data_IF_011800270470
#
_entry.id   IF_011800270470
#
_cell.length_a   1.000
_cell.length_b   1.000
_cell.length_c   1.000
_cell.angle_alpha   90.00
_cell.angle_beta   90.00
_cell.angle_gamma   90.00
#
_symmetry.space_group_name_H-M   'P 1'
#
loop_
_entity.id
_entity.type
_entity.pdbx_description
1 polymer ?
#
# COMPACT_ATOMS: atom_id res chain seq x y z
N UNK A 1 4.78 -0.57 -43.18
CA UNK A 1 4.12 0.07 -42.30
C UNK A 1 5.28 0.34 -40.93
N UNK A 2 5.37 1.14 -40.62
CA UNK A 2 6.51 2.16 -39.35
C UNK A 2 6.14 1.28 -38.42
N UNK A 3 7.26 0.63 -37.94
CA UNK A 3 6.92 -0.31 -36.68
C UNK A 3 7.97 0.79 -35.52
N UNK A 4 7.24 0.45 -34.45
CA UNK A 4 7.45 1.46 -33.21
C UNK A 4 7.79 -0.04 -32.10
N UNK A 5 8.94 0.38 -31.39
CA UNK A 5 9.24 -0.54 -30.19
C UNK A 5 8.69 0.12 -28.89
N UNK A 6 8.22 -0.52 -28.03
CA UNK A 6 7.98 0.14 -26.52
C UNK A 6 8.57 -0.92 -25.70
N UNK A 7 8.62 -0.18 -24.25
CA UNK A 7 8.73 -0.91 -23.50
C UNK A 7 7.20 -0.74 -22.29
N UNK A 8 6.68 -1.24 -21.63
CA UNK A 8 5.54 -1.41 -20.74
C UNK A 8 6.03 -1.95 -19.48
N UNK A 9 5.02 -1.42 -18.61
CA UNK A 9 5.67 -2.05 -16.83
C UNK A 9 3.85 -2.82 -16.66
N UNK A 10 3.98 -4.23 -16.53
CA UNK A 10 2.80 -4.45 -15.46
C UNK A 10 2.95 -4.04 -13.64
N UNK A 11 2.73 -3.44 -13.20
CA UNK A 11 2.60 -3.16 -12.09
C UNK A 11 1.39 -3.32 -11.13
N UNK A 12 1.41 -4.05 -10.36
CA UNK A 12 0.59 -5.22 -9.35
C UNK A 12 0.49 -4.82 -8.09
N UNK A 13 -0.76 -4.11 -7.49
CA UNK A 13 -0.61 -3.95 -6.00
C UNK A 13 -1.99 -4.76 -5.21
N UNK A 14 -2.20 -5.45 -4.78
CA UNK A 14 -3.05 -6.06 -4.23
C UNK A 14 -4.13 -6.49 -5.10
N UNK A 15 -3.43 -7.23 -6.41
CA UNK A 15 -4.41 -7.35 -7.08
C UNK A 15 -5.10 -6.67 -8.23
N UNK A 16 -4.55 -5.08 -7.96
CA UNK A 16 -5.42 -3.71 -9.29
C UNK A 16 -3.82 -3.44 -10.09
N UNK A 17 -4.45 -2.83 -11.45
CA UNK A 17 -3.12 -2.93 -12.22
C UNK A 17 -2.91 -1.73 -12.05
N UNK A 18 -1.78 -0.77 -11.93
CA UNK A 18 -1.36 0.47 -12.80
C UNK A 18 -1.64 0.99 -14.16
N UNK A 19 -2.40 1.75 -14.47
CA UNK A 19 -2.38 2.33 -15.57
C UNK A 19 -2.32 4.13 -15.56
N UNK A 20 -2.22 4.76 -16.41
CA UNK A 20 -1.86 6.34 -16.95
C UNK A 20 -2.45 6.82 -17.91
N UNK A 21 -2.91 7.51 -17.89
CA UNK A 21 -3.21 8.76 -18.94
C UNK A 21 -2.60 9.86 -19.45
N UNK A 22 -2.27 10.05 -20.21
CA UNK A 22 -1.92 10.90 -21.26
C UNK A 22 -2.96 12.78 -21.36
N UNK A 23 -1.88 13.85 -20.93
CA UNK A 23 -2.83 15.11 -21.17
C UNK A 23 -3.71 14.97 -22.13
N UNK A 24 -4.74 15.28 -22.61
CA UNK A 24 -5.29 15.30 -24.01
C UNK A 24 -5.80 14.08 -24.45
N UNK A 25 -5.85 13.08 -23.86
CA UNK A 25 -5.92 11.40 -24.22
C UNK A 25 -7.25 11.11 -23.39
N UNK A 26 -8.09 10.34 -24.01
CA UNK A 26 -9.34 9.54 -23.17
C UNK A 26 -8.65 8.03 -22.42
N UNK A 27 -8.11 7.71 -23.51
CA UNK A 27 -7.54 6.10 -23.15
C UNK A 27 -6.41 6.18 -22.45
N UNK A 28 -6.49 5.39 -21.50
CA UNK A 28 -5.51 4.82 -20.39
C UNK A 28 -4.36 3.62 -20.84
N UNK A 29 -3.06 3.68 -21.10
CA UNK A 29 -2.03 3.32 -21.16
C UNK A 29 -1.03 2.38 -19.88
N UNK A 30 -0.24 1.50 -20.18
CA UNK A 30 -0.09 0.87 -19.40
C UNK A 30 1.47 2.24 -19.44
N UNK A 31 2.20 2.54 -17.73
CA UNK A 31 3.58 3.49 -17.57
C UNK A 31 4.32 2.66 -18.57
N UNK A 32 5.26 3.60 -19.45
CA UNK A 32 6.64 3.17 -20.07
C UNK A 32 6.39 3.81 -21.44
N UNK A 33 7.48 3.52 -21.98
CA UNK A 33 7.84 4.37 -23.07
C UNK A 33 8.26 3.55 -24.65
N UNK A 34 9.12 4.19 -25.64
CA UNK A 34 10.13 4.41 -26.58
C UNK A 34 11.51 4.13 -25.66
N UNK A 35 12.14 3.22 -26.23
CA UNK A 35 13.91 3.24 -26.01
C UNK A 35 14.33 4.59 -26.23
N UNK A 36 15.15 5.50 -25.76
CA UNK A 36 16.02 6.65 -26.06
C UNK A 36 17.16 5.66 -27.41
N UNK A 37 18.26 6.24 -28.10
CA UNK A 37 19.09 5.84 -28.78
C UNK A 37 20.19 5.26 -27.88
N UNK A 38 20.56 4.29 -28.02
CA UNK A 38 21.41 3.27 -27.16
C UNK A 38 20.70 2.84 -25.85
N UNK A 39 19.96 2.96 -25.77
CA UNK A 39 19.02 2.68 -24.37
C UNK A 39 18.46 0.87 -24.58
N UNK A 40 18.44 -0.02 -23.85
CA UNK A 40 17.87 -1.03 -23.80
C UNK A 40 15.93 -0.76 -22.77
N UNK A 41 15.58 -2.08 -23.44
CA UNK A 41 13.54 -1.85 -23.31
C UNK A 41 14.06 -1.78 -21.31
N UNK A 42 14.46 -2.30 -21.00
CA UNK A 42 14.42 -2.44 -19.42
C UNK A 42 15.19 -1.23 -18.79
N UNK A 43 15.93 -0.39 -19.03
CA UNK A 43 16.59 0.79 -18.73
C UNK A 43 15.06 2.15 -19.20
N UNK A 44 15.05 2.27 -20.69
CA UNK A 44 13.70 2.82 -20.85
C UNK A 44 12.50 2.64 -19.69
N UNK A 45 12.28 1.18 -19.37
CA UNK A 45 11.03 1.36 -18.59
C UNK A 45 11.55 1.94 -17.16
N UNK A 46 12.64 1.80 -16.55
CA UNK A 46 12.42 2.45 -15.62
C UNK A 46 12.81 3.83 -15.53
N UNK A 47 13.28 4.55 -16.72
CA UNK A 47 13.46 5.87 -17.10
C UNK A 47 11.78 6.90 -17.28
N UNK A 48 11.05 5.59 -17.90
CA UNK A 48 9.76 6.31 -18.25
C UNK A 48 8.35 6.23 -17.01
N UNK A 49 8.68 5.21 -16.01
CA UNK A 49 7.95 4.80 -14.96
C UNK A 49 8.15 5.84 -13.90
N UNK A 50 9.88 6.18 -13.78
CA UNK A 50 10.09 7.53 -13.16
C UNK A 50 8.85 8.94 -13.72
N UNK A 51 9.30 9.19 -14.77
CA UNK A 51 9.04 10.15 -15.51
C UNK A 51 7.86 10.64 -15.66
N UNK A 52 6.63 9.22 -15.75
CA UNK A 52 5.27 9.48 -15.89
C UNK A 52 4.46 9.13 -14.41
N UNK A 53 5.05 8.71 -13.26
CA UNK A 53 4.08 7.72 -12.23
C UNK A 53 5.09 8.53 -10.86
N UNK A 54 7.02 8.73 -10.76
CA UNK A 54 7.35 9.04 -9.88
C UNK A 54 8.07 7.49 -9.21
N UNK A 55 7.30 6.34 -10.07
CA UNK A 55 7.73 4.87 -8.89
C UNK A 55 9.23 5.00 -9.89
N UNK A 56 9.94 4.13 -8.38
CA UNK A 56 11.20 3.42 -8.91
C UNK A 56 11.30 2.67 -9.16
N UNK A 57 11.77 1.62 -10.46
CA UNK A 57 12.18 0.34 -10.72
C UNK A 57 12.97 -0.71 -9.86
N UNK A 58 12.51 -1.60 -8.99
CA UNK A 58 13.18 -2.54 -8.14
C UNK A 58 13.35 -3.54 -8.91
N UNK A 59 12.43 -4.12 -9.43
CA UNK A 59 12.90 -5.89 -10.19
C UNK A 59 11.82 -5.47 -11.63
N UNK A 60 12.10 -6.87 -12.18
CA UNK A 60 11.53 -7.03 -13.69
C UNK A 60 11.18 -8.54 -14.07
N UNK A 61 10.59 -9.21 -14.58
CA UNK A 61 10.78 -10.05 -15.51
C UNK A 61 10.11 -9.82 -16.82
N UNK A 62 10.25 -10.98 -17.85
CA UNK A 62 9.78 -10.35 -19.00
C UNK A 62 8.28 -11.28 -18.70
N UNK A 63 7.29 -10.52 -19.06
CA UNK A 63 5.55 -10.69 -19.03
C UNK A 63 5.46 -11.29 -20.81
N UNK A 64 5.58 -10.45 -21.73
CA UNK A 64 5.65 -11.15 -22.84
C UNK A 64 6.33 -10.05 -24.22
N UNK A 65 5.56 -10.67 -25.07
CA UNK A 65 5.63 -9.39 -26.36
C UNK A 65 4.46 -9.49 -27.34
N UNK A 66 4.35 -8.18 -27.15
CA UNK A 66 2.54 -8.21 -28.03
C UNK A 66 3.03 -6.86 -29.28
N UNK A 67 2.19 -6.99 -30.49
CA UNK A 67 2.20 -6.45 -31.55
C UNK A 67 0.51 -5.99 -31.99
N UNK A 68 0.33 -4.62 -31.94
CA UNK A 68 -1.01 -4.24 -32.50
C UNK A 68 -1.21 -3.07 -33.42
N UNK A 69 -1.70 -2.33 -34.13
CA UNK A 69 -2.21 -1.22 -34.38
C UNK A 69 -1.83 -0.10 -33.11
N UNK A 70 -1.38 0.60 -33.79
CA UNK A 70 -1.07 1.67 -32.72
C UNK A 70 -2.08 2.52 -32.42
N UNK A 71 -2.68 2.60 -31.20
CA UNK A 71 -3.71 3.39 -30.38
C UNK A 71 -3.97 5.04 -31.09
N UNK A 72 -2.67 5.48 -31.46
CA UNK A 72 -2.35 6.87 -31.77
C UNK A 72 -1.79 7.02 -33.25
N UNK A 73 -1.33 5.86 -33.54
CA UNK A 73 -1.13 6.28 -35.49
C UNK A 73 -1.51 5.02 -36.14
N UNK A 74 -2.80 5.15 -36.89
CA UNK A 74 -3.30 3.89 -37.54
C UNK A 74 -2.63 3.24 -38.88
N UNK A 75 -1.58 4.70 -39.15
CA UNK A 75 -0.17 3.46 -40.02
C UNK A 75 0.77 3.15 -39.63
N UNK A 76 1.31 2.75 -38.23
CA UNK A 76 2.39 2.30 -37.30
C UNK A 76 1.52 0.66 -36.66
N UNK A 77 2.46 0.03 -36.71
CA UNK A 77 2.01 -0.98 -36.07
C UNK A 77 3.08 -0.53 -34.73
N UNK A 78 2.48 -0.88 -33.31
CA UNK A 78 3.31 -0.44 -32.16
C UNK A 78 3.59 -2.42 -31.66
N UNK A 79 5.14 -2.77 -31.36
CA UNK A 79 5.51 -3.90 -30.39
C UNK A 79 5.50 -3.45 -29.31
N UNK A 80 5.42 -4.03 -28.19
CA UNK A 80 5.17 -3.18 -26.71
C UNK A 80 6.13 -5.00 -26.19
N UNK A 81 7.25 -4.48 -25.72
CA UNK A 81 7.73 -5.61 -25.03
C UNK A 81 7.48 -5.45 -23.75
N UNK A 82 6.61 -6.35 -22.96
CA UNK A 82 6.12 -5.92 -21.45
C UNK A 82 6.71 -6.66 -20.64
N UNK A 83 6.72 -6.45 -19.14
CA UNK A 83 7.99 -6.57 -17.97
C UNK A 83 6.14 -6.52 -16.71
N UNK A 84 6.95 -7.84 -16.18
CA UNK A 84 5.98 -7.83 -14.78
C UNK A 84 6.92 -7.18 -13.67
N UNK A 85 6.60 -6.23 -13.10
CA UNK A 85 7.84 -5.12 -12.67
C UNK A 85 6.85 -4.92 -10.97
N UNK A 86 8.13 -4.67 -10.47
CA UNK A 86 7.51 -4.36 -9.01
C UNK A 86 8.37 -3.45 -8.42
N UNK A 87 7.65 -2.26 -8.07
CA UNK A 87 8.17 -1.05 -7.89
C UNK A 87 8.24 0.06 -6.51
N UNK A 88 8.81 0.66 -5.77
CA UNK A 88 8.74 1.75 -4.87
C UNK A 88 8.20 2.97 -4.72
N UNK A 89 7.36 3.71 -3.81
CA UNK A 89 7.00 4.57 -3.91
C UNK A 89 5.27 4.53 -4.01
N UNK A 90 4.85 6.06 -4.31
CA UNK A 90 3.52 5.91 -4.35
C UNK A 90 3.23 6.88 -6.15
N UNK A 91 2.45 5.89 -6.76
CA UNK A 91 2.52 6.45 -7.93
C UNK A 91 1.55 7.79 -7.97
N UNK A 92 2.11 8.74 -8.97
CA UNK A 92 1.74 10.36 -8.53
C UNK A 92 1.95 10.63 -10.33
N UNK A 93 0.69 11.73 -10.88
CA UNK A 93 0.65 11.91 -12.19
C UNK A 93 2.00 12.45 -12.82
N UNK A 94 3.06 12.30 -13.18
CA UNK A 94 4.15 13.20 -13.64
C UNK A 94 3.87 14.39 -14.74
N UNK A 95 4.47 14.83 -15.73
CA UNK A 95 4.20 16.17 -16.00
C UNK A 95 3.56 15.73 -17.39
N UNK A 96 3.31 14.77 -18.22
CA UNK A 96 2.66 14.46 -18.89
C UNK A 96 1.12 13.86 -18.78
N UNK A 97 1.40 12.94 -17.79
CA UNK A 97 0.20 12.40 -17.17
C UNK A 97 -0.61 13.26 -16.68
N UNK A 98 -1.96 12.86 -16.86
CA UNK A 98 -3.26 13.97 -16.79
C UNK A 98 -3.57 12.71 -15.44
N UNK A 99 -3.45 11.35 -16.01
CA UNK A 99 -4.23 10.88 -14.24
C UNK A 99 -3.38 9.63 -14.20
N UNK A 100 -3.30 8.86 -12.87
CA UNK A 100 -2.54 7.70 -12.77
C UNK A 100 -4.27 6.60 -12.42
N UNK A 101 -4.30 5.53 -12.46
CA UNK A 101 -5.58 4.57 -12.12
C UNK A 101 -5.07 3.39 -11.39
N UNK A 102 -5.38 2.44 -10.51
CA UNK A 102 -5.37 1.35 -10.35
C UNK A 102 -7.11 0.71 -10.79
N UNK A 103 -6.57 -0.42 -11.18
CA UNK A 103 -7.90 -1.31 -12.07
C UNK A 103 -8.12 -2.76 -11.81
N UNK A 104 -9.16 -2.95 -11.72
CA UNK A 104 -9.24 -4.51 -11.78
C UNK A 104 -10.16 -5.02 -13.09
N UNK A 105 -10.16 -6.14 -12.94
CA UNK A 105 -10.63 -6.85 -14.43
C UNK A 105 -11.90 -6.27 -14.59
N UNK A 106 -13.13 -6.10 -14.06
CA UNK A 106 -14.37 -5.06 -14.51
C UNK A 106 -13.74 -3.48 -15.01
N UNK A 107 -12.87 -2.94 -15.43
CA UNK A 107 -12.54 -1.78 -15.69
C UNK A 107 -13.26 -0.72 -16.84
N UNK A 108 -14.05 -1.97 -17.67
CA UNK A 108 -14.80 -1.23 -18.47
C UNK A 108 -16.14 -0.85 -17.54
N UNK A 109 -16.84 -1.36 -17.04
CA UNK A 109 -18.22 -0.85 -16.44
C UNK A 109 -17.58 0.07 -15.30
N UNK A 110 -16.27 0.54 -15.28
CA UNK A 110 -15.58 2.23 -14.64
C UNK A 110 -15.51 3.45 -15.40
N UNK A 111 -16.13 2.99 -16.99
CA UNK A 111 -15.90 3.37 -17.79
C UNK A 111 -14.26 3.90 -18.38
N UNK A 112 -13.28 2.72 -18.00
CA UNK A 112 -12.05 2.72 -18.34
C UNK A 112 -11.88 2.22 -20.21
N UNK A 113 -11.35 2.94 -21.04
CA UNK A 113 -11.09 2.72 -22.11
C UNK A 113 -9.63 2.16 -21.90
N UNK A 114 -8.71 1.29 -22.12
CA UNK A 114 -7.45 0.54 -22.45
C UNK A 114 -7.00 1.04 -23.96
N UNK A 115 -5.89 0.79 -23.80
CA UNK A 115 -5.09 0.78 -25.36
C UNK A 115 -5.10 -0.66 -25.62
N UNK A 116 -4.99 -1.02 -26.69
CA UNK A 116 -5.44 -2.12 -27.54
C UNK A 116 -4.78 -3.77 -26.99
N UNK A 117 -3.58 -3.55 -26.70
CA UNK A 117 -2.52 -4.38 -26.65
C UNK A 117 -2.95 -4.55 -25.19
N UNK A 118 -2.94 -3.89 -24.03
CA UNK A 118 -3.45 -4.63 -22.83
C UNK A 118 -4.76 -4.36 -22.51
N UNK A 119 -5.59 -4.21 -23.32
CA UNK A 119 -7.08 -4.88 -23.42
C UNK A 119 -7.40 -6.17 -23.71
N UNK A 120 -6.70 -6.48 -25.25
CA UNK A 120 -6.60 -7.91 -26.00
C UNK A 120 -5.86 -8.99 -25.23
N UNK A 121 -4.89 -8.20 -24.82
CA UNK A 121 -3.75 -9.30 -24.68
C UNK A 121 -3.54 -9.44 -23.14
N UNK A 122 -2.91 -8.16 -22.35
CA UNK A 122 -2.18 -8.39 -21.12
C UNK A 122 -2.84 -8.48 -20.04
N UNK A 123 -4.23 -7.91 -20.20
CA UNK A 123 -5.42 -7.97 -18.61
C UNK A 123 -6.07 -9.98 -18.97
N UNK A 124 -6.60 -10.24 -20.13
CA UNK A 124 -6.68 -11.62 -19.95
C UNK A 124 -5.72 -12.27 -19.88
N UNK A 125 -4.48 -12.18 -20.23
CA UNK A 125 -3.73 -13.40 -19.52
C UNK A 125 -3.54 -12.85 -17.92
N UNK A 126 -3.39 -11.97 -17.52
CA UNK A 126 -2.87 -11.63 -15.99
C UNK A 126 -4.49 -12.41 -14.91
N UNK A 127 -5.32 -12.18 -15.45
CA UNK A 127 -6.73 -12.65 -15.13
C UNK A 127 -6.75 -14.53 -15.17
N UNK A 128 -5.91 -14.94 -16.12
CA UNK A 128 -5.94 -16.11 -16.31
C UNK A 128 -5.18 -16.78 -15.33
N UNK A 129 -3.95 -15.65 -14.86
CA UNK A 129 -2.82 -16.22 -14.10
C UNK A 129 -3.07 -16.08 -12.47
N UNK A 130 -4.31 -15.41 -12.03
CA UNK A 130 -4.90 -14.66 -10.94
C UNK A 130 -4.50 -13.99 -10.48
N UNK A 131 -3.53 -13.10 -11.32
CA UNK A 131 -2.41 -12.09 -10.81
C UNK A 131 -3.54 -10.89 -10.75
N UNK A 132 -4.94 -10.79 -11.66
CA UNK A 132 -5.57 -9.46 -11.92
C UNK A 132 -6.85 -9.77 -10.69
N UNK A 133 -7.48 -8.71 -10.11
CA UNK A 133 -8.74 -9.28 -9.18
C UNK A 133 -9.34 -9.13 -10.31
N UNK A 134 -10.42 -9.92 -10.51
CA UNK A 134 -11.42 -10.19 -10.95
C UNK A 134 -12.43 -8.86 -11.45
N UNK A 135 -13.35 -8.40 -12.12
CA UNK A 135 -14.17 -7.37 -12.00
C UNK A 135 -15.39 -7.71 -11.38
N UNK A 136 -15.72 -8.93 -10.81
CA UNK A 136 -16.78 -8.90 -10.06
C UNK A 136 -16.95 -8.46 -8.82
N UNK A 137 -17.73 -8.22 -8.56
CA UNK A 137 -18.01 -7.96 -7.23
C UNK A 137 -18.48 -8.75 -5.95
N UNK A 138 -17.94 -9.39 -4.80
CA UNK A 138 -18.68 -10.53 -4.44
C UNK A 138 -19.82 -10.38 -4.22
N UNK A 139 -20.52 -11.77 -4.83
CA UNK A 139 -21.60 -11.59 -4.01
C UNK A 139 -21.82 -11.59 -2.71
N UNK A 140 -22.24 -10.56 -2.07
CA UNK A 140 -22.52 -10.05 -0.65
C UNK A 140 -23.92 -10.85 -0.29
N UNK A 141 -24.30 -11.76 -0.91
CA UNK A 141 -24.89 -12.67 0.20
C UNK A 141 -24.66 -12.33 1.57
N UNK A 142 -25.59 -12.60 2.37
CA UNK A 142 -25.50 -12.31 4.20
C UNK A 142 -24.54 -12.78 4.48
N UNK A 143 -23.22 -11.78 4.92
CA UNK A 143 -22.22 -12.10 5.97
C UNK A 143 -22.68 -12.24 7.41
N UNK A 144 -22.84 -13.08 8.03
CA UNK A 144 -23.12 -13.67 9.58
C UNK A 144 -22.37 -12.49 10.00
N UNK A 145 -20.83 -12.04 9.95
CA UNK A 145 -19.80 -11.19 10.14
C UNK A 145 -19.33 -10.16 9.41
N UNK A 146 -18.79 -9.01 10.11
CA UNK A 146 -17.80 -8.26 9.23
C UNK A 146 -16.70 -8.00 9.97
N UNK A 147 -15.37 -8.11 9.23
CA UNK A 147 -14.09 -7.43 9.63
C UNK A 147 -13.73 -5.99 9.10
N UNK A 148 -13.75 -4.88 9.84
CA UNK A 148 -13.76 -3.56 9.65
C UNK A 148 -12.61 -3.41 10.53
N UNK A 149 -11.09 -3.32 9.04
CA UNK A 149 -9.74 -2.75 9.63
C UNK A 149 -9.93 -1.61 9.00
N UNK A 150 -9.40 -0.50 9.71
CA UNK A 150 -9.11 1.00 10.08
C UNK A 150 -7.18 1.32 10.73
N UNK A 151 -6.71 2.16 9.03
CA UNK A 151 -5.80 2.68 9.74
C UNK A 151 -5.93 3.92 10.61
N UNK A 152 -4.70 4.26 11.32
CA UNK A 152 -5.11 4.80 12.35
C UNK A 152 -4.42 6.12 11.94
N UNK A 153 -3.53 6.63 11.37
CA UNK A 153 -3.13 8.11 11.45
C UNK A 153 -3.54 9.15 10.07
N UNK A 154 -4.35 9.81 9.79
CA UNK A 154 -4.59 10.47 8.78
C UNK A 154 -5.84 9.46 7.94
N UNK A 155 -6.31 8.72 8.69
CA UNK A 155 -7.65 7.98 8.65
C UNK A 155 -8.57 7.99 9.66
N UNK A 156 -8.26 7.75 10.76
CA UNK A 156 -9.10 7.81 11.72
C UNK A 156 -8.87 8.58 12.90
N UNK A 157 -7.46 9.49 13.36
CA UNK A 157 -7.04 9.97 13.84
C UNK A 157 -6.25 11.03 13.42
N UNK A 158 -6.85 12.54 13.16
CA UNK A 158 -5.67 13.54 12.52
C UNK A 158 -4.86 14.14 13.36
N UNK A 159 -4.05 15.33 12.62
CA UNK A 159 -3.18 16.15 13.30
C UNK A 159 -2.19 15.08 14.49
N UNK A 160 -2.14 14.19 14.62
CA UNK A 160 -1.53 12.86 15.69
C UNK A 160 -1.94 13.27 17.22
N UNK A 161 -3.59 13.31 16.96
CA UNK A 161 -4.07 13.46 17.99
C UNK A 161 -5.34 12.40 18.37
N UNK A 162 -6.23 12.45 19.06
CA UNK A 162 -7.01 11.45 19.49
C UNK A 162 -7.74 11.11 17.91
N UNK A 163 -9.06 10.16 18.03
CA UNK A 163 -9.77 10.44 17.02
C UNK A 163 -10.59 11.29 17.45
N UNK A 164 -11.34 12.18 16.14
CA UNK A 164 -12.74 13.08 16.39
C UNK A 164 -13.73 12.34 17.55
N UNK A 165 -14.56 13.37 17.95
CA UNK A 165 -15.60 12.87 18.76
C UNK A 165 -16.74 11.95 17.79
N UNK A 166 -16.43 12.18 16.79
CA UNK A 166 -17.74 11.23 15.81
C UNK A 166 -17.29 10.00 15.26
N UNK A 167 -15.89 10.48 15.14
CA UNK A 167 -15.36 9.02 14.58
C UNK A 167 -14.77 8.21 15.57
N UNK A 168 -15.06 8.35 17.09
CA UNK A 168 -14.97 7.52 18.17
C UNK A 168 -15.94 7.01 18.95
N UNK A 169 -17.32 8.52 18.15
CA UNK A 169 -18.86 7.14 18.69
C UNK A 169 -19.15 6.19 17.76
N UNK A 170 -18.43 6.33 16.14
CA UNK A 170 -18.50 5.58 15.46
C UNK A 170 -17.68 3.86 15.99
N UNK A 171 -16.33 4.14 16.25
CA UNK A 171 -15.57 3.06 16.52
C UNK A 171 -16.10 2.36 18.15
N UNK A 172 -16.64 2.71 18.69
CA UNK A 172 -17.26 2.45 20.14
C UNK A 172 -18.60 1.74 20.08
N UNK A 173 -19.17 2.39 19.17
CA UNK A 173 -20.47 1.56 18.48
C UNK A 173 -20.27 0.31 17.64
N UNK A 174 -18.78 0.34 16.83
CA UNK A 174 -18.52 -0.75 16.09
C UNK A 174 -18.43 -2.01 17.03
N UNK A 175 -17.30 -1.13 17.87
CA UNK A 175 -16.71 -2.78 18.97
C UNK A 175 -17.21 -3.08 19.86
N UNK A 176 -18.67 -2.60 20.05
CA UNK A 176 -19.70 -3.15 20.73
C UNK A 176 -20.28 -4.28 20.15
N UNK A 177 -20.17 -4.39 18.59
CA UNK A 177 -20.96 -5.16 17.95
C UNK A 177 -20.49 -6.97 17.58
N UNK A 178 -21.60 -7.91 17.98
CA UNK A 178 -20.56 -8.93 18.16
C UNK A 178 -20.65 -10.09 16.41
N UNK A 179 -20.95 -8.95 15.63
CA UNK A 179 -21.25 -9.29 14.32
C UNK A 179 -20.03 -8.53 13.41
N UNK A 180 -19.11 -7.17 14.24
CA UNK A 180 -18.28 -6.75 13.60
C UNK A 180 -17.16 -7.49 14.49
N UNK A 181 -16.14 -7.65 13.63
CA UNK A 181 -14.48 -7.98 14.51
C UNK A 181 -13.91 -6.22 13.45
N UNK A 182 -13.08 -5.85 14.89
CA UNK A 182 -13.06 -4.60 14.42
C UNK A 182 -11.35 -4.45 15.03
N UNK A 183 -10.42 -4.41 13.78
CA UNK A 183 -8.88 -4.52 13.59
C UNK A 183 -8.51 -2.94 13.24
N UNK A 184 -7.42 -2.51 13.80
CA UNK A 184 -6.53 -1.64 13.85
C UNK A 184 -5.47 -1.95 13.13
N UNK A 185 -4.98 -1.44 11.81
CA UNK A 185 -4.06 -2.03 11.15
C UNK A 185 -2.64 -0.57 11.27
N UNK A 186 -2.00 -0.30 11.93
CA UNK A 186 -0.87 0.71 11.43
C UNK A 186 0.49 1.01 11.63
N UNK A 187 1.46 1.83 11.13
CA UNK A 187 2.57 1.44 11.26
C UNK A 187 3.30 1.75 12.36
N UNK A 188 2.46 2.56 13.50
CA UNK A 188 3.19 2.47 14.71
C UNK A 188 3.39 1.28 15.74
N UNK A 189 4.19 1.46 16.58
CA UNK A 189 4.21 0.24 17.91
C UNK A 189 3.01 0.69 18.91
N UNK A 190 3.03 -0.34 19.84
CA UNK A 190 2.11 -0.42 20.60
C UNK A 190 1.69 0.46 21.35
N UNK A 191 2.74 1.35 21.81
CA UNK A 191 2.72 2.23 23.09
C UNK A 191 1.83 3.94 22.06
N UNK A 192 2.53 4.05 20.87
CA UNK A 192 2.22 5.21 20.61
C UNK A 192 0.60 4.94 20.04
N UNK A 193 0.38 3.71 19.18
CA UNK A 193 -1.10 3.51 18.76
C UNK A 193 -2.31 3.37 19.87
N UNK A 194 -1.86 2.84 21.50
CA UNK A 194 -2.90 3.28 22.24
C UNK A 194 -3.06 4.39 23.00
N UNK A 195 -1.66 5.19 23.19
CA UNK A 195 -1.82 6.61 23.54
C UNK A 195 -2.92 7.03 22.71
N UNK A 196 -2.79 7.17 21.20
CA UNK A 196 -3.84 7.59 20.23
C UNK A 196 -5.45 7.30 20.51
N UNK A 197 -5.24 5.82 20.47
CA UNK A 197 -6.59 5.32 20.96
C UNK A 197 -7.70 5.59 22.15
N UNK A 198 -6.37 5.81 23.13
CA UNK A 198 -7.23 6.33 24.26
C UNK A 198 -7.95 4.63 25.13
N UNK A 199 -9.44 5.20 25.08
CA UNK A 199 -10.33 4.44 25.88
C UNK A 199 -10.47 3.81 24.82
N UNK A 200 -11.02 3.90 23.55
CA UNK A 200 -11.01 3.05 22.13
C UNK A 200 -10.02 1.54 22.16
N UNK A 201 -9.43 1.83 22.93
CA UNK A 201 -8.21 0.86 22.56
C UNK A 201 -8.81 -0.56 23.28
N UNK A 202 -9.89 -0.34 24.27
CA UNK A 202 -10.43 -1.41 25.18
C UNK A 202 -11.64 -2.38 23.90
N UNK A 203 -12.19 -1.71 22.82
CA UNK A 203 -12.84 -1.97 21.70
C UNK A 203 -12.10 -2.49 20.24
N UNK A 204 -11.41 -2.61 20.71
CA UNK A 204 -9.78 -3.38 19.28
C UNK A 204 -10.39 -4.86 19.46
N UNK A 205 -10.65 -5.84 18.91
CA UNK A 205 -10.83 -6.85 19.03
C UNK A 205 -9.39 -7.82 18.43
N UNK A 206 -8.75 -6.81 17.16
CA UNK A 206 -7.16 -7.57 17.18
C UNK A 206 -6.15 -6.32 16.99
N UNK A 207 -5.29 -5.72 16.48
CA UNK A 207 -4.14 -4.82 16.67
C UNK A 207 -3.10 -5.97 15.23
N UNK A 208 -3.05 -4.74 14.22
CA UNK A 208 -1.56 -5.14 13.41
C UNK A 208 -0.44 -3.62 13.84
N UNK A 209 0.02 -3.95 14.76
CA UNK A 209 1.21 -3.14 14.45
C UNK A 209 2.05 -2.84 13.79
N UNK A 210 3.46 -2.14 13.79
CA UNK A 210 4.29 -1.50 12.87
C UNK A 210 3.70 -2.55 11.48
N UNK A 211 2.94 -2.28 10.61
CA UNK A 211 2.66 -2.70 9.43
C UNK A 211 2.47 -4.42 9.65
N UNK A 212 1.95 -4.87 10.50
CA UNK A 212 1.37 -6.21 10.65
C UNK A 212 2.99 -7.21 11.43
N UNK A 213 3.72 -6.39 11.84
CA UNK A 213 5.03 -7.15 12.23
C UNK A 213 5.05 -7.68 13.47
N UNK A 214 3.89 -7.02 14.06
CA UNK A 214 3.22 -7.58 15.31
C UNK A 214 1.64 -7.47 15.32
N UNK A 215 1.86 -8.39 16.07
CA UNK A 215 -0.07 -8.77 15.74
C UNK A 215 -0.71 -9.31 17.30
N UNK A 216 -1.75 -8.85 17.50
CA UNK A 216 -1.95 -9.46 19.25
C UNK A 216 -3.59 -8.72 18.85
N UNK A 217 -4.18 -9.78 19.58
CA UNK A 217 -6.05 -10.07 19.70
C UNK A 217 -6.32 -10.86 20.65
N UNK A 218 -7.92 -10.56 21.47
CA UNK A 218 -8.17 -11.03 22.77
C UNK A 218 -8.29 -12.95 22.22
N UNK A 219 -7.74 -13.45 23.53
CA UNK A 219 -7.65 -15.06 23.32
C UNK A 219 -6.49 -15.74 22.26
N UNK A 220 -6.01 -14.87 21.24
CA UNK A 220 -4.89 -15.32 20.60
C UNK A 220 -3.53 -14.50 20.74
N UNK A 221 -2.73 -15.67 20.40
CA UNK A 221 -1.48 -15.74 20.64
C UNK A 221 -0.35 -14.62 19.96
N UNK A 222 0.54 -13.88 20.52
CA UNK A 222 1.15 -12.61 20.43
C UNK A 222 1.91 -13.18 18.67
N UNK A 223 1.67 -12.60 17.56
CA UNK A 223 2.36 -13.02 16.40
C UNK A 223 3.56 -11.99 16.17
N UNK A 224 5.00 -12.24 16.28
CA UNK A 224 5.67 -11.44 15.86
C UNK A 224 6.54 -11.74 14.65
N UNK A 225 6.88 -10.86 13.74
CA UNK A 225 7.77 -11.36 12.78
C UNK A 225 9.55 -10.24 12.70
N UNK A 226 10.34 -10.81 12.72
CA UNK A 226 11.35 -10.23 13.24
C UNK A 226 11.86 -10.03 11.99
N UNK A 227 13.01 -8.71 11.68
CA UNK A 227 13.84 -7.94 10.34
C UNK A 227 15.00 -9.54 10.29
N UNK A 228 15.61 -9.83 9.60
CA UNK A 228 16.34 -11.11 9.15
C UNK A 228 17.57 -10.18 9.72
N UNK A 229 18.40 -10.54 10.41
CA UNK A 229 19.48 -9.98 11.40
C UNK A 229 20.89 -9.54 10.28
N UNK A 230 21.28 -9.71 8.99
CA UNK A 230 22.08 -10.27 8.13
C UNK A 230 21.53 -8.70 7.32
N UNK A 231 20.75 -8.86 6.64
CA UNK A 231 20.16 -6.68 6.16
C UNK A 231 19.78 -6.20 7.05
N UNK A 232 19.55 -6.38 8.54
CA UNK A 232 19.60 -5.20 9.30
C UNK A 232 21.04 -4.49 9.99
N UNK A 233 22.00 -6.26 9.84
CA UNK A 233 23.01 -5.15 10.21
C UNK A 233 23.90 -4.43 9.23
N UNK A 234 23.89 -4.73 7.71
CA UNK A 234 24.39 -3.79 6.89
C UNK A 234 23.83 -2.32 6.70
N UNK A 235 22.39 -2.55 6.88
CA UNK A 235 21.48 -1.31 6.68
C UNK A 235 22.01 -0.02 7.95
N UNK A 236 22.25 -0.97 9.41
CA UNK A 236 22.74 -0.02 10.63
C UNK A 236 23.93 0.41 10.79
N UNK A 237 24.56 -0.11 9.60
CA UNK A 237 26.42 0.09 9.41
C UNK A 237 26.36 1.49 8.25
N UNK A 238 25.26 1.31 6.79
CA UNK A 238 24.92 2.11 6.19
C UNK A 238 24.78 3.47 6.85
N UNK A 239 23.54 3.86 7.58
CA UNK A 239 23.26 4.84 8.57
C UNK A 239 23.95 4.97 9.63
N UNK A 240 24.73 4.65 10.35
CA UNK A 240 26.18 4.69 11.12
C UNK A 240 27.21 5.54 10.39
N UNK A 241 27.51 5.30 9.13
CA UNK A 241 28.37 5.79 8.55
C UNK A 241 28.52 6.82 8.34
N UNK A 242 26.93 7.36 7.42
CA UNK A 242 26.82 8.57 7.70
C UNK A 242 25.93 9.35 8.56
N UNK A 243 25.89 9.08 9.66
CA UNK A 243 25.45 9.52 11.17
C UNK A 243 23.82 9.89 10.61
N UNK A 244 23.44 9.29 10.04
CA UNK A 244 22.00 9.33 10.09
C UNK A 244 20.95 8.58 10.93
N UNK A 245 20.14 9.43 11.72
CA UNK A 245 19.31 9.20 12.48
C UNK A 245 18.23 7.59 12.69
N UNK A 246 18.35 7.04 13.20
CA UNK A 246 17.38 5.76 12.69
C UNK A 246 16.80 5.06 14.82
N UNK A 247 15.67 4.41 14.48
CA UNK A 247 15.60 3.52 15.61
C UNK A 247 14.86 2.11 15.40
N UNK A 248 15.29 1.18 16.24
CA UNK A 248 15.18 0.08 15.79
C UNK A 248 13.58 -0.86 17.49
N UNK A 249 12.33 -0.98 16.41
CA UNK A 249 11.85 -1.26 17.46
C UNK A 249 11.51 -3.29 17.61
N UNK A 250 10.97 -3.44 19.01
CA UNK A 250 11.14 -4.40 19.88
C UNK A 250 9.15 -5.05 19.96
N UNK A 251 8.46 -4.47 19.91
CA UNK A 251 6.96 -4.68 20.18
C UNK A 251 7.15 -3.54 21.28
N UNK A 252 8.04 -4.20 22.61
CA UNK A 252 7.45 -3.70 23.71
C UNK A 252 8.44 -2.46 24.33
N UNK A 253 9.83 -2.47 23.46
CA UNK A 253 11.12 -1.58 24.03
C UNK A 253 11.46 -0.84 22.50
N UNK A 254 11.78 0.22 22.40
CA UNK A 254 12.72 0.33 21.07
C UNK A 254 13.81 1.29 21.23
N UNK A 255 14.95 1.15 20.91
CA UNK A 255 16.06 2.25 20.54
C UNK A 255 16.56 3.11 19.58
N UNK A 256 17.08 4.21 19.90
CA UNK A 256 17.08 5.49 19.40
C UNK A 256 18.83 5.54 19.22
N UNK A 257 19.25 6.08 17.98
CA UNK A 257 20.49 6.20 17.52
C UNK A 257 20.37 7.60 17.13
N UNK A 258 21.45 8.69 17.22
CA UNK A 258 21.71 9.95 16.25
C UNK A 258 20.47 11.19 16.99
N UNK A 259 19.80 11.25 18.20
CA UNK A 259 19.31 12.15 18.94
C UNK A 259 18.31 12.48 18.25
N UNK A 260 17.63 11.92 17.30
CA UNK A 260 16.62 12.10 16.01
C UNK A 260 15.17 11.86 16.69
N UNK A 261 14.47 11.77 16.37
CA UNK A 261 12.83 11.62 16.63
C UNK A 261 12.25 12.23 17.49
N UNK A 262 12.88 13.43 18.25
CA UNK A 262 12.33 14.15 19.47
C UNK A 262 10.56 13.82 19.84
N UNK A 263 9.57 13.87 18.99
CA UNK A 263 8.36 13.32 19.36
C UNK A 263 7.71 12.21 20.02
N UNK A 264 9.02 10.89 20.00
CA UNK A 264 9.35 10.20 20.16
C UNK A 264 9.76 10.45 21.87
N UNK A 265 9.43 11.00 22.38
CA UNK A 265 9.66 11.25 24.08
C UNK A 265 9.13 10.28 24.95
N UNK A 266 9.27 9.38 24.90
CA UNK A 266 8.35 8.09 25.62
C UNK A 266 9.22 7.72 26.71
N UNK A 267 8.74 7.57 28.23
CA UNK A 267 9.34 6.85 29.37
C UNK A 267 10.28 5.82 29.53
N UNK A 268 10.15 4.80 28.26
CA UNK A 268 10.87 3.73 27.88
C UNK A 268 12.16 3.71 26.59
N UNK A 269 12.18 5.49 26.13
CA UNK A 269 13.37 5.20 25.22
C UNK A 269 14.54 5.38 25.97
N UNK A 270 15.48 4.12 25.14
CA UNK A 270 16.84 4.11 25.20
C UNK A 270 17.58 4.60 24.18
N UNK A 271 18.90 4.87 24.21
CA UNK A 271 20.00 5.06 23.30
C UNK A 271 20.84 3.70 22.82
N UNK A 272 21.05 4.22 21.24
CA UNK A 272 21.46 3.08 20.75
C UNK A 272 23.01 2.59 20.84
N UNK A 273 23.62 1.86 21.72
CA UNK A 273 25.17 1.75 21.91
C UNK A 273 25.70 0.56 20.75
N UNK A 274 26.22 0.98 20.08
CA UNK A 274 27.11 -0.30 19.76
C UNK A 274 27.58 -1.55 20.39
N UNK A 275 28.23 -0.77 21.46
CA UNK A 275 29.18 -1.82 22.75
C UNK A 275 28.02 -2.51 22.87
N UNK A 276 26.97 -2.13 23.04
CA UNK A 276 25.49 -2.58 23.69
C UNK A 276 25.27 -4.23 23.66
N UNK A 277 25.85 -4.44 22.27
CA UNK A 277 25.17 -5.16 21.46
C UNK A 277 23.58 -5.57 21.30
N UNK A 278 23.09 -5.06 20.75
CA UNK A 278 21.46 -4.87 20.39
C UNK A 278 21.10 -6.37 19.87
N UNK A 279 20.15 -6.48 20.96
CA UNK A 279 19.29 -8.35 20.26
C UNK A 279 18.65 -8.07 18.60
N UNK A 280 19.59 -7.75 17.98
CA UNK A 280 18.61 -7.78 16.54
C UNK A 280 17.89 -9.05 16.22
N UNK A 281 17.91 -10.19 16.30
CA UNK A 281 16.88 -11.56 16.19
C UNK A 281 15.54 -10.95 16.89
N UNK A 282 15.28 -9.57 17.48
CA UNK A 282 14.17 -9.23 17.67
C UNK A 282 13.67 -8.26 17.03
N UNK A 283 14.32 -7.22 16.51
CA UNK A 283 13.88 -6.05 15.72
C UNK A 283 12.83 -6.64 15.51
N UNK A 284 11.52 -5.85 15.10
CA UNK A 284 10.71 -6.23 14.09
C UNK A 284 10.31 -4.92 13.36
N UNK A 285 11.26 -3.94 13.10
CA UNK A 285 10.92 -2.29 12.14
C UNK A 285 12.51 -1.71 12.65
N UNK A 286 12.68 -1.34 11.32
CA UNK A 286 14.08 -0.26 11.31
C UNK A 286 13.50 0.92 11.26
N UNK A 287 13.56 2.07 11.93
CA UNK A 287 12.83 3.27 11.17
C UNK A 287 13.76 4.09 10.83
N UNK A 288 13.67 5.31 9.96
CA UNK A 288 14.72 6.18 9.53
C UNK A 288 14.65 7.32 9.06
N UNK A 289 15.00 8.52 9.91
CA UNK A 289 15.06 9.70 9.63
C UNK A 289 15.74 10.65 8.71
N UNK A 290 15.25 10.90 7.92
CA UNK A 290 16.21 11.76 6.55
C UNK A 290 15.59 12.57 5.66
N UNK A 291 16.10 13.50 5.31
CA UNK A 291 16.12 14.71 4.69
C UNK A 291 15.89 14.40 3.18
N UNK A 292 16.53 13.15 3.02
CA UNK A 292 16.81 12.52 1.46
C UNK A 292 16.52 10.91 1.16
N UNK A 293 15.12 11.27 1.36
CA UNK A 293 14.36 9.71 1.73
C UNK A 293 14.81 9.01 0.37
N UNK A 294 14.42 9.42 -1.15
CA UNK A 294 14.73 8.49 -1.84
C UNK A 294 16.35 8.52 -2.34
N UNK A 295 17.27 9.51 -1.99
CA UNK A 295 18.75 8.14 -1.74
C UNK A 295 18.54 7.41 -0.62
N UNK A 296 18.15 7.34 0.32
CA UNK A 296 18.46 6.45 1.77
C UNK A 296 17.41 5.40 0.73
N UNK A 297 16.34 5.39 0.59
CA UNK A 297 15.37 3.99 -0.23
C UNK A 297 16.41 3.28 -0.73
N UNK A 298 17.18 3.74 -1.55
CA UNK A 298 17.84 3.38 -2.82
C UNK A 298 19.22 2.24 -1.77
N UNK A 299 19.67 3.10 -1.23
CA UNK A 299 20.97 2.56 -0.23
C UNK A 299 20.39 1.56 0.62
N UNK A 300 19.46 1.73 1.21
CA UNK A 300 19.00 0.15 2.18
C UNK A 300 18.66 -0.62 1.63
N UNK A 301 17.87 -0.25 0.58
CA UNK A 301 17.79 -1.64 -0.49
C UNK A 301 18.87 -2.13 -1.20
N UNK A 302 19.59 -1.33 -1.59
CA UNK A 302 21.04 -2.23 -2.10
C UNK A 302 21.96 -2.66 -0.79
N UNK A 303 21.33 -2.18 0.33
CA UNK A 303 22.42 -3.15 1.73
C UNK A 303 21.26 -4.52 2.24
N UNK A 304 20.40 -4.50 1.73
CA UNK A 304 19.10 -5.26 2.26
C UNK A 304 18.85 -6.33 1.12
N UNK A 305 18.84 -6.05 0.02
CA UNK A 305 18.09 -6.76 -1.23
C UNK A 305 16.40 -7.05 -1.25
N UNK A 306 16.36 -7.75 -1.54
CA UNK A 306 14.75 -8.54 -1.41
C UNK A 306 13.96 -8.67 -0.26
N UNK A 307 14.65 -8.83 1.01
CA UNK A 307 14.57 -9.40 2.16
C UNK A 307 13.50 -8.18 3.03
N UNK A 308 13.74 -7.39 2.76
CA UNK A 308 12.42 -6.30 3.21
C UNK A 308 11.63 -5.56 2.42
N UNK A 309 10.82 -4.96 3.29
CA UNK A 309 9.68 -3.66 2.48
C UNK A 309 10.24 -2.65 3.38
N UNK A 310 10.47 -1.52 2.26
CA UNK A 310 10.25 -0.57 2.21
C UNK A 310 9.42 0.55 2.45
N UNK A 311 8.68 1.64 3.30
CA UNK A 311 7.45 2.37 3.28
C UNK A 311 7.96 3.55 3.59
N UNK A 312 7.91 4.82 2.99
CA UNK A 312 8.11 6.14 2.62
C UNK A 312 7.00 6.84 3.38
N UNK A 313 6.55 7.21 4.44
CA UNK A 313 5.56 8.17 4.87
C UNK A 313 5.89 9.87 4.68
N UNK A 314 4.43 10.21 4.56
CA UNK A 314 4.05 11.67 3.78
C UNK A 314 5.01 12.42 4.60
N UNK A 315 5.69 12.09 5.99
CA UNK A 315 6.70 13.23 6.58
C UNK A 315 8.02 12.87 6.80
N UNK A 316 8.61 11.98 5.88
CA UNK A 316 9.66 11.99 5.55
C UNK A 316 10.80 10.74 6.11
N UNK A 317 10.15 9.64 6.77
CA UNK A 317 10.08 8.69 7.53
C UNK A 317 10.03 7.38 6.77
N UNK A 318 10.98 6.40 7.05
CA UNK A 318 11.26 5.30 6.35
C UNK A 318 11.14 4.06 7.28
N UNK A 319 9.63 3.82 6.97
CA UNK A 319 9.81 2.45 7.57
C UNK A 319 10.59 1.23 6.93
N UNK A 320 11.44 0.26 7.90
CA UNK A 320 11.73 -0.85 7.35
C UNK A 320 11.04 -1.68 7.84
N UNK A 321 10.56 -3.24 7.32
CA UNK A 321 9.80 -4.13 7.82
C UNK A 321 10.64 -5.92 7.18
N UNK A 322 10.43 -6.70 7.70
CA UNK A 322 10.47 -8.10 6.90
C UNK A 322 10.28 -8.22 5.66
N UNK A 323 10.44 -9.04 4.90
CA UNK A 323 10.19 -8.66 3.01
C UNK A 323 8.54 -9.66 3.28
N UNK A 324 7.40 -9.35 2.73
CA UNK A 324 6.17 -9.49 2.92
C UNK A 324 5.20 -9.49 4.47
N UNK A 325 5.97 -8.60 5.00
CA UNK A 325 5.59 -8.17 6.49
C UNK A 325 4.85 -6.59 6.18
N UNK A 326 3.51 -6.57 5.38
CA UNK A 326 2.49 -5.86 5.54
C UNK A 326 1.17 -5.46 6.18
N UNK A 327 0.32 -4.38 5.92
CA UNK A 327 -1.10 -4.89 6.94
C UNK A 327 -1.90 -5.73 6.04
N UNK A 328 -1.70 -5.57 4.53
CA UNK A 328 -2.58 -6.83 4.34
C UNK A 328 -2.24 -8.31 4.62
N UNK A 329 -1.20 -8.38 4.73
CA UNK A 329 -0.71 -9.76 4.73
C UNK A 329 -1.62 -10.69 5.23
N UNK A 330 -2.22 -10.24 6.77
CA UNK A 330 -2.88 -10.98 7.28
C UNK A 330 -4.45 -11.56 6.59
N UNK A 331 -4.39 -10.56 5.59
CA UNK A 331 -5.82 -10.94 4.94
C UNK A 331 -5.79 -11.88 4.01
N UNK A 332 -4.37 -12.38 3.83
CA UNK A 332 -4.62 -13.93 2.86
C UNK A 332 -4.80 -14.66 4.41
N UNK A 333 -4.90 -14.91 5.28
CA UNK A 333 -5.18 -16.00 6.44
C UNK A 333 -6.84 -16.02 6.19
N UNK A 334 -7.35 -14.61 6.24
CA UNK A 334 -9.05 -14.36 6.66
C UNK A 334 -10.06 -14.60 5.28
N UNK A 335 -9.41 -14.06 4.32
CA UNK A 335 -9.84 -14.19 3.35
C UNK A 335 -10.75 -15.83 2.91
N UNK A 336 -9.44 -16.50 3.59
CA UNK A 336 -9.74 -18.17 3.07
C UNK A 336 -10.80 -19.08 3.84
N UNK A 337 -10.68 -18.17 5.63
CA UNK A 337 -11.49 -18.67 6.71
C UNK A 337 -13.05 -18.78 6.81
N UNK A 338 -13.43 -17.81 6.62
CA UNK A 338 -14.87 -17.31 7.27
C UNK A 338 -15.69 -16.64 6.25
N UNK A 339 -15.92 -16.83 5.07
CA UNK A 339 -16.59 -15.61 4.01
C UNK A 339 -16.92 -14.48 4.59
N UNK A 340 -16.50 -13.55 5.18
CA UNK A 340 -16.64 -12.37 6.37
C UNK A 340 -16.20 -11.88 4.65
N UNK A 341 -17.05 -10.25 5.29
CA UNK A 341 -17.14 -9.47 4.26
C UNK A 341 -15.55 -8.32 5.08
N UNK A 342 -14.51 -8.11 4.11
CA UNK A 342 -13.84 -7.19 4.85
C UNK A 342 -14.04 -5.55 4.32
N UNK A 343 -14.06 -4.66 5.34
CA UNK A 343 -13.81 -3.55 5.39
C UNK A 343 -12.97 -2.90 5.60
N UNK A 344 -12.13 -2.05 4.68
CA UNK A 344 -10.83 -1.52 4.74
C UNK A 344 -11.22 0.48 4.52
N UNK A 345 -10.12 0.85 5.50
CA UNK A 345 -9.80 2.28 5.61
C UNK A 345 -8.22 2.39 5.86
N UNK A 346 -8.02 3.50 4.96
CA UNK A 346 -6.50 4.00 4.62
C UNK A 346 -6.04 5.01 3.89
N UNK A 347 -4.86 5.55 3.97
CA UNK A 347 -4.18 6.85 3.53
C UNK A 347 -3.30 6.63 2.71
N UNK A 348 -2.34 6.03 3.19
CA UNK A 348 -0.86 6.24 2.73
C UNK A 348 -0.76 4.67 2.08
N UNK A 349 0.51 5.05 1.66
CA UNK A 349 1.29 3.12 0.55
C UNK A 349 1.10 2.06 1.18
N UNK A 350 1.14 2.16 2.60
CA UNK A 350 1.02 0.71 3.49
C UNK A 350 -0.41 0.47 3.70
N UNK A 351 -1.39 1.17 3.26
CA UNK A 351 -2.54 0.99 2.81
C UNK A 351 -2.90 0.18 1.60
N UNK A 352 -1.92 0.28 0.95
CA UNK A 352 -2.68 0.42 -0.79
C UNK A 352 -3.03 -0.29 -0.98
N UNK A 353 -2.31 -1.86 -0.77
CA UNK A 353 -2.33 -3.67 -0.77
C UNK A 353 -3.61 -4.07 -0.06
N UNK A 354 -3.78 -3.36 1.09
CA UNK A 354 -4.96 -3.71 1.78
C UNK A 354 -6.34 -3.19 1.65
N UNK A 355 -6.55 -1.99 0.92
CA UNK A 355 -7.39 -1.70 0.21
C UNK A 355 -7.74 -2.22 -0.81
N UNK A 356 -7.10 -2.58 -1.76
CA UNK A 356 -6.30 -3.34 -3.17
C UNK A 356 -7.52 -4.73 -3.11
N UNK A 357 -6.98 -5.36 -1.62
CA UNK A 357 -7.48 -6.77 -1.51
C UNK A 357 -8.60 -6.60 -0.92
N UNK A 358 -9.17 -5.62 -0.16
CA UNK A 358 -10.69 -5.43 0.78
C UNK A 358 -11.81 -5.74 -0.64
N UNK A 359 -12.79 -6.26 -0.01
CA UNK A 359 -14.15 -6.42 -0.61
C UNK A 359 -14.44 -4.91 -0.79
N UNK A 360 -14.54 -3.94 0.38
CA UNK A 360 -15.48 -2.89 0.53
C UNK A 360 -13.86 -1.97 0.96
N UNK A 361 -13.53 -1.02 0.30
CA UNK A 361 -12.57 -0.20 0.50
C UNK A 361 -12.68 1.44 0.62
N UNK A 362 -12.15 2.15 1.90
CA UNK A 362 -12.43 3.43 1.71
C UNK A 362 -11.01 4.36 1.71
N UNK A 363 -10.69 4.89 0.65
CA UNK A 363 -9.31 6.00 0.57
C UNK A 363 -9.91 7.45 1.22
N UNK A 364 -9.26 7.67 2.72
CA UNK A 364 -9.26 8.87 3.37
C UNK A 364 -8.24 10.07 2.79
N UNK A 365 -9.05 11.20 2.49
CA UNK A 365 -8.06 12.48 1.88
C UNK A 365 -7.43 12.03 0.11
N UNK A 366 -6.41 12.71 0.25
CA UNK A 366 -5.63 12.92 -0.83
C UNK A 366 -5.04 11.90 -1.01
N UNK A 367 -4.34 10.47 -0.45
CA UNK A 367 -3.02 9.84 -0.92
C UNK A 367 -3.99 8.92 -1.66
N UNK A 368 -2.70 8.27 -2.41
CA UNK A 368 -3.24 6.85 -3.40
C UNK A 368 -3.83 7.13 -4.29
N UNK A 369 -3.69 8.15 -5.46
CA UNK A 369 -4.63 8.84 -6.36
C UNK A 369 -4.62 7.46 -7.19
N UNK A 370 -5.69 7.75 -7.78
CA UNK A 370 -6.29 6.48 -8.27
C UNK A 370 -6.98 5.36 -8.04
N UNK A 371 -6.89 5.21 -7.14
CA UNK A 371 -7.11 3.46 -6.29
C UNK A 371 -8.79 3.79 -6.18
N UNK A 372 -9.45 5.01 -6.35
CA UNK A 372 -11.05 5.19 -6.41
C UNK A 372 -11.29 4.74 -7.28
N UNK A 373 -10.62 4.61 -8.07
CA UNK A 373 -10.94 3.65 -9.82
C UNK A 373 -11.40 2.01 -9.87
N UNK A 374 -11.11 1.49 -8.89
CA UNK A 374 -11.71 0.12 -8.28
C UNK A 374 -12.92 0.29 -7.61
N UNK A 375 -13.69 -0.80 -8.70
CA UNK A 375 -14.96 -0.78 -8.22
C UNK A 375 -15.35 -0.67 -7.07
N UNK A 376 -14.68 -1.37 -5.98
CA UNK A 376 -14.66 -2.10 -4.62
C UNK A 376 -13.73 -0.26 -3.36
N UNK A 377 -13.58 0.49 -4.84
CA UNK A 377 -12.99 1.85 -3.37
C UNK A 377 -13.74 2.99 -3.16
N UNK A 378 -13.80 3.48 -2.53
CA UNK A 378 -14.71 5.13 -2.62
C UNK A 378 -13.58 5.90 -1.76
N UNK A 379 -13.52 7.02 -1.98
CA UNK A 379 -12.73 8.24 -1.55
C UNK A 379 -13.47 9.04 -0.53
N UNK A 380 -13.15 9.36 0.58
CA UNK A 380 -13.62 9.97 1.83
C UNK A 380 -12.71 11.50 1.88
N UNK A 381 -13.26 12.47 2.29
CA UNK A 381 -12.55 13.37 2.66
C UNK A 381 -11.51 13.27 4.45
N UNK A 382 -10.51 13.94 4.24
CA UNK A 382 -10.00 13.45 5.40
C UNK A 382 -10.75 14.07 7.19
N UNK A 383 -11.61 13.73 7.39
CA UNK A 383 -12.07 15.00 8.38
C UNK A 383 -13.28 14.02 9.22
N UNK A 384 -13.46 14.40 10.92
CA UNK A 384 -14.15 13.77 11.46
C UNK A 384 -15.47 13.09 11.17
N UNK A 385 -16.31 14.41 9.85
CA UNK A 385 -18.04 14.03 9.73
C UNK A 385 -18.03 12.62 8.64
N UNK A 386 -16.98 12.94 7.92
CA UNK A 386 -16.64 12.26 6.58
C UNK A 386 -16.38 10.80 6.83
N UNK A 387 -15.45 10.73 8.00
CA UNK A 387 -14.91 9.45 8.44
C UNK A 387 -15.71 8.59 8.70
N UNK A 388 -16.86 9.34 10.09
CA UNK A 388 -17.59 8.59 10.96
C UNK A 388 -18.68 8.26 9.89
N UNK A 389 -19.10 9.06 8.67
CA UNK A 389 -19.90 8.28 8.06
C UNK A 389 -20.11 7.71 6.90
N UNK A 390 -18.75 7.67 6.88
CA UNK A 390 -18.29 6.46 5.90
C UNK A 390 -18.71 5.01 6.91
N UNK A 391 -18.07 4.96 8.33
CA UNK A 391 -18.28 4.20 9.21
C UNK A 391 -18.95 3.55 9.65
N UNK A 392 -20.29 4.64 9.81
CA UNK A 392 -21.66 4.14 10.09
C UNK A 392 -22.44 3.37 8.86
N UNK A 393 -21.77 4.24 7.68
CA UNK A 393 -22.57 3.21 6.43
C UNK A 393 -21.98 1.58 6.15
N UNK A 394 -20.94 1.12 6.49
CA UNK A 394 -20.57 0.17 6.82
C UNK A 394 -21.08 -0.59 7.27
N UNK A 395 -21.99 -0.18 8.81
CA UNK A 395 -23.07 -0.85 9.56
C UNK A 395 -24.08 -1.00 8.49
N UNK A 396 -24.59 -0.08 7.91
CA UNK A 396 -25.97 0.14 7.18
C UNK A 396 -26.03 -0.27 5.87
N UNK A 397 -25.09 -0.89 5.06
CA UNK A 397 -24.99 -1.27 3.74
C UNK A 397 -25.92 -2.24 3.54
N UNK A 398 -27.02 -2.27 3.27
CA UNK A 398 -27.88 -3.44 2.83
C UNK A 398 -27.28 -4.60 2.42
N UNK A 399 -27.91 -5.69 2.71
CA UNK A 399 -27.88 -6.99 2.18
C UNK A 399 -28.39 -6.72 1.29
N UNK A 400 -27.24 -7.13 -0.17
CA UNK A 400 -27.26 -6.54 -1.35
C UNK A 400 -28.88 -6.68 -2.19
N UNK A 401 -29.82 -5.83 -2.38
CA UNK A 401 -30.84 -5.44 -3.27
C UNK A 401 -31.30 -4.45 -3.50
N UNK A 402 -30.59 -3.32 -3.64
CA UNK A 402 -31.28 -1.94 -3.89
C UNK A 402 -30.07 -0.63 -4.11
N UNK A 403 -29.64 -1.14 -5.23
CA UNK A 403 -28.29 0.35 -6.01
C UNK A 403 -29.30 0.18 -7.52
N UNK A 404 -30.65 -0.84 -7.73
CA UNK A 404 -30.95 -0.07 -9.26
C UNK A 404 -31.39 0.59 -9.48
N UNK A 405 -31.68 2.11 -9.19
CA UNK A 405 -32.81 3.13 -9.38
C UNK A 405 -32.00 4.06 -10.14
#
# INVERSE_FOLDING_TARGET
>A
MRRIDKAAAVILRGGLLLVVRKRGSTTFISPGGKPEPGERMDQALARELTEETGLHLRSWQRFGTYSDRAAFEPSSTVRIEVFLAEADGTATPGQEIEEVAWIDGGFREAGIELGSIFDHFVVPALLAQGLLRPGSMPSLGRPAERTIIVDLDGTIAFDGGHPGPKVSAALDHLGERSDIHLVVATSRAPRGARKIMGALADRVDEWWFCNGAFRTGHGRETETTALPCEPLRAMIACLRAEAVPFYLEYGDRFVVSGGGFSWMAYPDRAEYSPDADPDLATVIKLVVDSQDSALWICRLRDSAGDDVEICLHAGGVIDITAAGVTKAKPLDLRMNANGSVVVAFGNDLNDQELLARADVAFVVGIGLPGLERARHVRRVSADDAAVATALWHVVSIPASDELEA
#
